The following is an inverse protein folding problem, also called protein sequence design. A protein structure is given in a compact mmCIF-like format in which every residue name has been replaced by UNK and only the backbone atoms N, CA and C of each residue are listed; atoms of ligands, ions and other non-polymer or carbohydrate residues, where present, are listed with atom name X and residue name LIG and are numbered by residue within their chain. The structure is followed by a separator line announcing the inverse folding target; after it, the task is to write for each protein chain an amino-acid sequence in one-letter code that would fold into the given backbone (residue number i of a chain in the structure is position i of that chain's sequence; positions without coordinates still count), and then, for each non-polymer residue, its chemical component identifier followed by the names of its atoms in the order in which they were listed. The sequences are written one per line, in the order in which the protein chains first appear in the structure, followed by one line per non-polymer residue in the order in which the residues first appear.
data_IF_635776537218
#
_entry.id   IF_635776537218
#
_cell.length_a   1.000
_cell.length_b   1.000
_cell.length_c   1.000
_cell.angle_alpha   90.00
_cell.angle_beta   90.00
_cell.angle_gamma   90.00
#
_symmetry.space_group_name_H-M   'P 1'
#
loop_
_entity.id
_entity.type
_entity.pdbx_description
1 polymer ?
#
# COMPACT_ATOMS: atom_id res chain seq x y z
N UNK A 1 7.57 -43.37 -20.37
CA UNK A 1 7.39 -42.10 -19.85
C UNK A 1 8.76 -41.37 -20.10
N UNK A 2 8.16 -40.24 -20.72
CA UNK A 2 9.41 -38.91 -20.88
C UNK A 2 10.03 -38.56 -19.69
N UNK A 3 11.26 -38.29 -19.17
CA UNK A 3 11.64 -38.05 -18.17
C UNK A 3 10.62 -36.47 -17.92
N UNK A 4 10.48 -35.98 -16.69
CA UNK A 4 9.43 -34.62 -16.79
C UNK A 4 10.90 -34.02 -15.65
N UNK A 5 11.49 -33.20 -16.77
CA UNK A 5 12.51 -32.83 -15.83
C UNK A 5 12.07 -31.14 -15.85
N UNK A 6 11.59 -30.64 -14.07
CA UNK A 6 11.59 -29.40 -13.71
C UNK A 6 12.95 -28.51 -13.08
N UNK A 7 12.90 -27.14 -13.18
CA UNK A 7 13.86 -26.34 -12.57
C UNK A 7 13.31 -26.63 -10.83
N UNK A 8 14.38 -26.05 -10.36
CA UNK A 8 14.38 -25.89 -8.51
C UNK A 8 14.13 -25.14 -8.40
N UNK A 9 12.96 -25.30 -6.74
CA UNK A 9 13.07 -26.25 -6.08
C UNK A 9 12.23 -27.01 -6.72
N UNK A 10 12.31 -28.48 -6.34
CA UNK A 10 12.02 -29.69 -6.69
C UNK A 10 10.78 -30.34 -5.56
N UNK A 11 11.05 -29.55 -4.60
CA UNK A 11 10.02 -29.62 -3.63
C UNK A 11 8.41 -28.84 -3.71
N UNK A 12 7.50 -29.08 -4.07
CA UNK A 12 6.20 -29.07 -4.07
C UNK A 12 5.39 -28.81 -2.82
N UNK A 13 5.08 -27.89 -2.32
CA UNK A 13 4.47 -26.98 -1.10
C UNK A 13 2.88 -27.28 -1.71
N UNK A 14 1.40 -27.24 -1.00
CA UNK A 14 0.20 -26.67 -1.40
C UNK A 14 0.07 -25.26 -1.27
N UNK A 15 0.92 -24.72 -1.06
CA UNK A 15 0.88 -23.21 -1.53
C UNK A 15 1.72 -22.81 -2.98
N UNK A 16 0.52 -21.71 -3.27
CA UNK A 16 0.45 -21.44 -5.42
C UNK A 16 0.51 -19.85 -4.68
N UNK A 17 0.82 -19.07 -5.72
CA UNK A 17 0.97 -17.90 -6.25
C UNK A 17 -0.45 -17.51 -5.99
N UNK A 18 -1.24 -17.71 -6.64
CA UNK A 18 -3.05 -18.02 -6.55
C UNK A 18 -3.70 -17.94 -5.67
N UNK A 19 -3.42 -19.10 -4.41
CA UNK A 19 -3.50 -19.19 -3.19
C UNK A 19 -3.37 -17.83 -2.50
N UNK A 20 -1.80 -17.50 -2.57
CA UNK A 20 -1.58 -16.27 -1.50
C UNK A 20 -2.11 -14.90 -1.97
N UNK A 21 -2.53 -14.88 -3.75
CA UNK A 21 -3.35 -13.69 -4.20
C UNK A 21 -4.57 -13.52 -3.95
N UNK A 22 -5.48 -14.68 -3.83
CA UNK A 22 -6.67 -14.14 -3.28
C UNK A 22 -6.99 -14.41 -1.78
N UNK A 23 -5.87 -14.77 -1.02
CA UNK A 23 -5.65 -14.95 0.25
C UNK A 23 -5.59 -13.32 0.97
N UNK A 24 -4.75 -12.30 0.13
CA UNK A 24 -4.16 -11.11 0.37
C UNK A 24 -5.76 -10.41 -0.29
N UNK A 25 -6.69 -11.12 -1.34
CA UNK A 25 -8.23 -10.23 -1.34
C UNK A 25 -9.42 -10.51 -0.57
N UNK A 26 -8.88 -11.69 -0.11
CA UNK A 26 -10.20 -12.17 1.50
C UNK A 26 -9.65 -10.91 2.62
N UNK A 27 -8.41 -10.99 2.57
CA UNK A 27 -8.07 -10.38 4.03
C UNK A 27 -8.92 -8.58 3.78
N UNK A 28 -8.94 -8.24 2.62
CA UNK A 28 -9.37 -6.70 2.04
C UNK A 28 -10.77 -6.78 1.86
N UNK A 29 -11.36 -7.79 1.92
CA UNK A 29 -12.80 -7.51 2.36
C UNK A 29 -13.60 -7.47 3.03
N UNK A 30 -13.17 -7.16 4.53
CA UNK A 30 -13.50 -6.19 5.48
C UNK A 30 -13.45 -4.97 5.46
N UNK A 31 -12.63 -4.36 4.54
CA UNK A 31 -12.00 -2.79 4.46
C UNK A 31 -12.90 -2.67 2.96
N UNK A 32 -12.88 -3.55 2.13
CA UNK A 32 -13.97 -3.13 1.21
C UNK A 32 -15.25 -3.03 1.33
N UNK A 33 -16.15 -4.24 2.46
CA UNK A 33 -17.41 -3.90 3.23
C UNK A 33 -17.43 -2.49 3.31
N UNK A 34 -16.53 -1.94 4.24
CA UNK A 34 -16.96 -0.89 5.05
C UNK A 34 -16.64 0.24 4.31
N UNK A 35 -15.83 0.12 3.26
CA UNK A 35 -15.48 1.45 2.18
C UNK A 35 -17.03 1.32 1.32
N UNK A 36 -17.72 0.75 1.04
CA UNK A 36 -18.91 0.45 0.57
C UNK A 36 -20.10 1.25 1.65
N UNK A 37 -19.83 1.19 2.98
CA UNK A 37 -20.62 1.47 3.36
C UNK A 37 -20.71 2.84 3.87
N UNK A 38 -19.39 3.81 4.20
CA UNK A 38 -19.30 4.63 4.43
C UNK A 38 -19.27 5.61 3.44
N UNK A 39 -18.88 5.45 1.84
CA UNK A 39 -18.61 5.87 0.67
C UNK A 39 -19.90 5.65 -0.70
N UNK A 40 -20.72 4.34 -0.08
CA UNK A 40 -21.88 3.81 -1.32
C UNK A 40 -21.33 3.71 -2.96
N UNK A 41 -22.02 4.20 -3.43
CA UNK A 41 -22.17 4.64 -4.87
C UNK A 41 -21.14 4.67 -5.45
N UNK A 42 -20.22 5.99 -4.92
CA UNK A 42 -18.60 6.56 -5.45
C UNK A 42 -17.76 5.52 -5.33
N UNK A 43 -18.08 4.58 -3.77
CA UNK A 43 -16.62 3.69 -3.80
C UNK A 43 -16.87 2.13 -4.48
N UNK A 44 -18.28 1.65 -4.98
CA UNK A 44 -18.67 0.81 -5.34
C UNK A 44 -17.88 0.81 -7.31
N UNK A 45 -18.50 2.47 -7.85
CA UNK A 45 -17.86 2.70 -9.04
C UNK A 45 -16.48 2.62 -9.04
N UNK A 46 -15.57 3.74 -8.29
CA UNK A 46 -14.20 3.60 -8.14
C UNK A 46 -13.55 2.28 -8.30
N UNK A 47 -13.80 1.22 -7.05
CA UNK A 47 -13.26 0.20 -7.04
C UNK A 47 -13.75 -0.96 -8.65
N UNK A 48 -14.87 -0.82 -8.71
CA UNK A 48 -15.18 -1.85 -9.74
C UNK A 48 -14.46 -1.69 -11.11
N UNK A 49 -14.36 0.13 -11.54
CA UNK A 49 -13.67 0.23 -12.46
C UNK A 49 -12.03 -0.06 -12.43
N UNK A 50 -11.56 0.50 -10.86
CA UNK A 50 -9.82 -0.31 -11.44
C UNK A 50 -9.97 -1.53 -11.01
N UNK A 51 -10.87 -2.60 -10.92
CA UNK A 51 -10.44 -3.73 -11.00
C UNK A 51 -10.90 -4.50 -12.41
N UNK A 52 -11.61 -3.70 -12.87
CA UNK A 52 -12.06 -4.36 -14.60
C UNK A 52 -11.14 -3.91 -15.00
N UNK A 53 -10.78 -2.60 -14.80
CA UNK A 53 -9.60 -1.87 -15.89
C UNK A 53 -8.02 -2.55 -15.67
N UNK A 54 -7.45 -2.63 -14.37
CA UNK A 54 -6.58 -3.56 -14.26
C UNK A 54 -6.58 -4.79 -15.17
N UNK A 55 -7.67 -5.80 -14.85
CA UNK A 55 -7.63 -7.18 -15.32
C UNK A 55 -7.54 -6.57 -17.16
N UNK A 56 -8.30 -6.00 -17.50
CA UNK A 56 -8.85 -5.60 -18.82
C UNK A 56 -7.24 -5.54 -19.95
N UNK A 57 -6.03 -3.96 -19.43
CA UNK A 57 -5.09 -3.81 -19.50
C UNK A 57 -4.05 -5.47 -19.61
N UNK A 58 -3.84 -5.83 -18.20
CA UNK A 58 -3.60 -7.19 -18.30
C UNK A 58 -3.63 -7.87 -19.55
N UNK A 59 -4.53 -8.84 -19.84
CA UNK A 59 -5.27 -9.45 -20.73
C UNK A 59 -4.95 -9.01 -22.12
N UNK A 60 -5.32 -7.51 -22.56
CA UNK A 60 -4.96 -6.44 -23.72
C UNK A 60 -3.37 -6.78 -23.94
N UNK A 61 -2.30 -6.37 -23.19
CA UNK A 61 -1.13 -6.22 -23.05
C UNK A 61 -0.37 -7.91 -22.87
N UNK A 62 -0.82 -8.88 -22.41
CA UNK A 62 -0.60 -9.95 -22.17
C UNK A 62 -0.98 -10.97 -23.74
N UNK A 63 -1.79 -10.47 -24.59
CA UNK A 63 -2.64 -11.07 -25.36
C UNK A 63 -1.92 -10.37 -27.14
N UNK A 64 -1.92 -9.38 -27.07
CA UNK A 64 -2.23 -8.34 -28.22
C UNK A 64 -0.80 -7.84 -28.61
N UNK A 65 0.24 -7.54 -27.30
CA UNK A 65 1.38 -6.80 -27.17
C UNK A 65 2.55 -7.77 -26.85
N UNK A 66 2.46 -8.90 -25.76
CA UNK A 66 3.43 -9.67 -25.32
C UNK A 66 3.23 -10.90 -26.12
N UNK A 67 2.43 -11.24 -26.81
CA UNK A 67 1.30 -12.80 -27.73
C UNK A 67 1.85 -13.72 -27.17
N UNK A 68 2.09 -13.64 -25.26
CA UNK A 68 2.39 -14.98 -24.59
C UNK A 68 0.95 -16.22 -24.73
N UNK A 69 1.67 -17.11 -24.70
CA UNK A 69 0.68 -18.39 -25.03
C UNK A 69 -0.82 -18.57 -23.54
N UNK A 70 -0.29 -18.07 -22.78
CA UNK A 70 -0.37 -18.45 -21.17
C UNK A 70 -1.83 -16.93 -20.80
N UNK A 71 -2.63 -17.61 -19.84
CA UNK A 71 -4.17 -16.71 -19.48
C UNK A 71 -3.01 -16.39 -18.23
N UNK A 72 -2.46 -14.60 -18.00
CA UNK A 72 -2.22 -14.63 -16.70
C UNK A 72 -2.88 -14.13 -15.70
N UNK A 73 -4.21 -13.66 -16.37
CA UNK A 73 -5.33 -13.15 -15.31
C UNK A 73 -5.99 -14.04 -13.94
N UNK A 74 -5.99 -15.42 -14.56
CA UNK A 74 -6.38 -16.24 -13.38
C UNK A 74 -5.00 -16.44 -12.11
N UNK A 75 -4.56 -15.64 -11.96
CA UNK A 75 -3.13 -15.85 -11.01
C UNK A 75 -4.16 -14.84 -9.78
N UNK A 76 -5.06 -13.65 -9.77
CA UNK A 76 -5.39 -13.04 -9.20
C UNK A 76 -4.54 -11.79 -9.21
N UNK A 77 -3.73 -11.47 -9.74
CA UNK A 77 -2.39 -10.47 -9.51
C UNK A 77 -3.29 -8.88 -9.82
N UNK A 78 -3.68 -9.04 -11.13
CA UNK A 78 -4.55 -8.04 -12.07
C UNK A 78 -5.94 -7.72 -10.48
N UNK A 79 -6.33 -8.23 -10.22
CA UNK A 79 -6.99 -8.28 -9.00
C UNK A 79 -7.25 -7.42 -7.93
N UNK A 80 -5.92 -7.91 -7.59
CA UNK A 80 -5.25 -7.60 -6.01
C UNK A 80 -4.61 -6.22 -6.77
N UNK A 81 -4.11 -5.70 -7.69
CA UNK A 81 -3.41 -5.09 -8.01
C UNK A 81 -4.50 -3.60 -8.23
N UNK A 82 -5.69 -3.61 -8.59
CA UNK A 82 -6.92 -2.93 -9.05
C UNK A 82 -7.40 -2.91 -7.47
N UNK A 83 -7.75 -3.59 -6.74
CA UNK A 83 -8.50 -3.48 -5.19
C UNK A 83 -7.48 -2.64 -4.62
N UNK A 84 -5.83 -2.45 -4.64
CA UNK A 84 -5.04 -1.58 -4.19
C UNK A 84 -5.32 -0.37 -4.70
N UNK A 85 -5.11 -0.39 -5.48
CA UNK A 85 -5.27 0.80 -6.48
C UNK A 85 -6.41 2.07 -6.41
N UNK A 86 -7.84 1.18 -6.23
CA UNK A 86 -9.00 1.73 -6.02
C UNK A 86 -8.70 2.49 -4.61
N UNK A 87 -8.40 1.16 -3.22
CA UNK A 87 -8.49 1.96 -2.16
C UNK A 87 -7.43 2.74 -1.91
N UNK A 88 -6.56 3.39 -2.70
CA UNK A 88 -5.44 4.43 -2.56
C UNK A 88 -6.63 5.76 -3.58
N UNK A 89 -7.42 5.68 -4.30
CA UNK A 89 -8.08 6.74 -4.93
C UNK A 89 -9.22 7.35 -4.01
N UNK A 90 -9.37 8.31 -4.06
CA UNK A 90 -10.73 9.06 -3.63
C UNK A 90 -12.19 8.90 -4.46
N UNK A 91 -13.23 8.68 -3.72
CA UNK A 91 -14.28 8.00 -3.84
C UNK A 91 -14.85 8.94 -5.39
N UNK A 92 -15.15 10.14 -5.25
CA UNK A 92 -15.38 11.06 -6.41
C UNK A 92 -14.55 11.31 -7.69
N UNK A 93 -13.65 10.37 -7.66
CA UNK A 93 -12.81 9.93 -9.24
C UNK A 93 -13.18 10.17 -10.39
N UNK A 94 -13.11 10.78 -11.14
CA UNK A 94 -13.71 10.38 -12.35
C UNK A 94 -13.34 9.15 -13.25
N UNK A 95 -13.82 8.47 -14.09
CA UNK A 95 -13.47 7.25 -14.52
C UNK A 95 -12.60 6.88 -15.31
N UNK A 96 -12.86 7.91 -16.33
CA UNK A 96 -11.30 8.18 -17.55
C UNK A 96 -9.81 8.34 -16.51
N UNK A 97 -10.02 8.86 -15.63
CA UNK A 97 -8.05 8.94 -14.65
C UNK A 97 -8.26 7.65 -14.11
N UNK A 98 -9.12 6.95 -13.53
CA UNK A 98 -9.13 5.73 -12.89
C UNK A 98 -8.83 4.83 -13.88
N UNK A 99 -8.88 4.85 -14.97
CA UNK A 99 -8.71 3.59 -16.66
C UNK A 99 -7.19 4.72 -16.96
N UNK A 100 -6.67 5.56 -16.53
CA UNK A 100 -5.50 5.98 -16.86
C UNK A 100 -4.34 5.38 -15.70
N UNK A 101 -5.16 5.32 -14.73
CA UNK A 101 -4.31 4.95 -13.65
C UNK A 101 -3.97 3.45 -13.19
N UNK A 102 -5.02 2.61 -14.02
CA UNK A 102 -4.80 1.52 -14.09
C UNK A 102 -4.05 1.12 -15.39
N UNK A 103 -3.83 1.59 -16.28
CA UNK A 103 -3.25 1.38 -17.75
C UNK A 103 -1.56 1.95 -16.73
N UNK A 104 -1.64 2.87 -16.48
CA UNK A 104 -0.05 3.10 -15.74
C UNK A 104 0.57 2.12 -14.48
N UNK A 105 -0.07 1.53 -13.72
CA UNK A 105 -0.22 0.56 -12.49
C UNK A 105 0.39 -0.91 -13.74
N UNK A 106 -0.53 -1.38 -14.63
CA UNK A 106 -0.23 -2.81 -15.19
C UNK A 106 0.52 -2.81 -16.39
N UNK A 107 0.54 -0.93 -17.20
CA UNK A 107 1.78 -1.07 -18.50
C UNK A 107 3.17 -1.27 -17.68
N UNK A 108 3.15 0.13 -17.02
CA UNK A 108 4.18 1.23 -16.36
C UNK A 108 4.77 -0.11 -15.51
N UNK A 109 4.13 -0.27 -14.12
CA UNK A 109 4.55 -0.65 -13.05
C UNK A 109 4.38 -1.98 -13.26
N UNK A 110 3.82 -3.37 -13.89
CA UNK A 110 4.01 -4.43 -14.11
C UNK A 110 4.64 -5.12 -15.43
N UNK A 111 3.72 -4.85 -16.63
CA UNK A 111 4.39 -5.51 -17.88
C UNK A 111 5.31 -4.97 -18.50
N UNK A 112 5.74 -4.24 -18.25
CA UNK A 112 6.75 -3.70 -19.49
C UNK A 112 8.17 -4.32 -18.64
N UNK A 113 8.35 -4.86 -17.28
CA UNK A 113 9.03 -5.67 -16.61
C UNK A 113 9.26 -7.18 -16.46
N UNK A 114 7.94 -7.78 -17.46
CA UNK A 114 7.65 -8.96 -17.73
C UNK A 114 6.77 -9.58 -16.77
N UNK A 115 6.06 -8.45 -16.15
CA UNK A 115 4.55 -9.32 -15.32
C UNK A 115 5.12 -9.69 -14.13
N UNK A 116 4.11 -10.51 -13.32
CA UNK A 116 4.39 -10.85 -12.04
C UNK A 116 5.61 -11.09 -11.57
N UNK A 117 6.36 -11.26 -10.54
CA UNK A 117 7.47 -11.10 -10.07
C UNK A 117 9.14 -10.66 -10.53
N UNK A 118 8.32 -9.97 -11.38
CA UNK A 118 9.82 -9.21 -12.18
C UNK A 118 9.29 -7.93 -12.18
N UNK A 119 8.34 -7.37 -11.82
CA UNK A 119 8.58 -5.75 -11.44
C UNK A 119 9.31 -5.35 -9.97
N UNK A 120 9.91 -4.46 -10.18
CA UNK A 120 10.72 -3.77 -9.17
C UNK A 120 10.00 -2.75 -8.03
N UNK A 121 8.69 -2.54 -8.47
CA UNK A 121 7.77 -1.44 -7.61
C UNK A 121 6.64 -2.11 -7.52
N UNK A 122 5.67 -1.63 -6.40
CA UNK A 122 4.13 -2.03 -6.22
C UNK A 122 3.86 -1.50 -7.44
N UNK A 123 3.08 -2.17 -8.26
CA UNK A 123 2.22 -1.66 -9.46
C UNK A 123 1.09 -0.56 -9.13
N UNK A 124 0.55 -0.88 -8.03
CA UNK A 124 -0.82 -0.21 -7.66
C UNK A 124 -0.01 1.07 -7.12
N UNK A 125 1.10 1.05 -6.34
CA UNK A 125 1.72 2.12 -5.93
C UNK A 125 1.90 3.39 -7.16
N UNK A 126 2.43 2.60 -8.01
CA UNK A 126 2.95 2.81 -9.27
C UNK A 126 1.95 3.84 -10.14
N UNK A 127 0.85 3.51 -10.04
CA UNK A 127 -0.33 3.78 -10.45
C UNK A 127 -0.77 5.14 -9.91
N UNK A 128 -0.83 4.79 -8.64
CA UNK A 128 -1.52 5.87 -7.78
C UNK A 128 -0.22 7.38 -7.71
N UNK A 129 0.88 7.26 -7.43
CA UNK A 129 1.80 8.51 -7.59
C UNK A 129 2.03 9.25 -9.04
N UNK A 130 1.64 7.94 -10.12
CA UNK A 130 1.49 8.22 -11.48
C UNK A 130 -0.23 9.56 -11.02
N UNK A 131 -0.88 9.17 -10.78
CA UNK A 131 -2.18 10.06 -10.69
C UNK A 131 -2.17 11.34 -10.11
N UNK A 132 -1.25 11.38 -8.62
CA UNK A 132 -1.37 12.28 -7.85
C UNK A 132 -0.22 13.24 -8.45
N UNK A 133 0.85 13.15 -9.67
CA UNK A 133 1.73 13.95 -9.89
C UNK A 133 1.00 14.54 -11.69
N UNK A 134 0.37 14.12 -11.75
CA UNK A 134 -0.20 14.17 -13.13
C UNK A 134 -1.02 15.15 -12.74
N UNK A 135 -2.55 14.70 -12.03
CA UNK A 135 -3.90 15.47 -11.76
C UNK A 135 -3.86 15.45 -10.10
N UNK A 136 -3.47 16.37 -9.86
CA UNK A 136 -3.29 16.69 -8.12
C UNK A 136 -4.44 16.64 -7.53
N UNK A 137 -5.02 18.47 -8.60
CA UNK A 137 -6.18 18.61 -8.08
C UNK A 137 -7.22 17.21 -7.92
N UNK A 138 -7.44 16.70 -8.51
CA UNK A 138 -8.55 15.55 -8.55
C UNK A 138 -8.27 14.86 -7.08
N UNK A 139 -6.74 14.34 -7.15
CA UNK A 139 -6.13 13.20 -6.68
C UNK A 139 -6.43 13.42 -4.89
N UNK A 140 -6.75 15.13 -4.51
CA UNK A 140 -6.17 15.44 -3.37
C UNK A 140 -7.67 15.93 -3.26
N UNK A 141 -9.04 16.11 -3.85
CA UNK A 141 -10.18 15.89 -3.70
C UNK A 141 -10.68 15.26 -2.57
N UNK A 142 -10.92 15.00 -0.97
CA UNK A 142 -11.59 14.22 -0.56
C UNK A 142 -12.91 13.83 0.20
N UNK A 143 -13.91 12.72 -0.42
CA UNK A 143 -15.40 13.53 0.03
C UNK A 143 -15.60 13.06 1.61
N UNK A 144 -16.58 13.51 2.10
CA UNK A 144 -17.17 13.37 3.16
C UNK A 144 -17.35 11.93 3.48
N UNK A 145 -17.40 11.11 4.58
CA UNK A 145 -18.22 9.86 4.74
C UNK A 145 -19.84 10.11 4.69
N UNK A 146 -20.40 9.05 4.53
CA UNK A 146 -21.94 9.35 4.72
C UNK A 146 -23.01 9.55 3.51
N UNK A 147 -21.90 9.70 2.07
CA UNK A 147 -22.66 10.31 0.66
C UNK A 147 -22.93 8.98 0.03
N UNK A 148 -23.72 8.37 0.37
CA UNK A 148 -23.85 6.80 -0.03
C UNK A 148 -24.55 6.80 -1.68
N UNK A 149 -25.15 8.01 -2.20
CA UNK A 149 -25.44 8.47 -3.42
C UNK A 149 -24.76 9.10 -4.48
N UNK A 150 -23.97 10.22 -3.51
CA UNK A 150 -23.16 10.80 -4.14
C UNK A 150 -22.14 10.64 -5.13
N UNK A 151 -21.58 10.66 -6.00
CA UNK A 151 -20.23 10.45 -6.92
C UNK A 151 -19.58 11.42 -7.55
N UNK A 152 -19.87 12.21 -8.33
CA UNK A 152 -18.40 12.82 -9.05
C UNK A 152 -18.85 14.98 -8.19
N UNK A 153 -20.43 14.99 -7.87
CA UNK A 153 -20.78 16.34 -6.86
C UNK A 153 -20.83 16.22 -5.07
N UNK A 154 -19.63 14.77 -4.86
CA UNK A 154 -19.77 14.55 -3.26
C UNK A 154 -19.02 16.20 -2.90
N UNK A 155 -19.42 16.18 -1.62
CA UNK A 155 -18.81 17.86 -1.16
C UNK A 155 -18.05 16.53 -0.16
N UNK A 156 -16.48 17.28 -0.38
CA UNK A 156 -15.11 17.17 0.45
C UNK A 156 -15.03 18.40 1.53
N UNK A 157 -14.09 17.73 2.03
CA UNK A 157 -13.57 17.88 3.84
C UNK A 157 -12.22 17.78 3.79
N UNK A 158 -11.53 18.68 4.37
CA UNK A 158 -9.87 18.60 4.92
C UNK A 158 -9.99 17.14 5.56
N UNK A 159 -8.82 16.10 5.12
CA UNK A 159 -8.54 15.14 5.94
C UNK A 159 -7.37 15.32 6.81
N UNK A 160 -7.55 14.24 8.03
CA UNK A 160 -6.35 14.00 9.25
C UNK A 160 -4.83 14.84 8.85
N UNK A 161 -4.75 14.28 7.74
CA UNK A 161 -3.80 14.65 7.46
C UNK A 161 -2.91 16.05 7.14
N UNK A 162 -4.34 16.85 6.03
CA UNK A 162 -3.76 18.17 6.01
C UNK A 162 -4.35 19.13 7.20
N UNK A 163 -4.94 18.98 8.14
CA UNK A 163 -5.23 19.40 9.48
C UNK A 163 -3.58 19.20 9.83
N UNK A 164 -3.11 18.34 9.96
CA UNK A 164 -1.56 18.02 10.71
C UNK A 164 -0.97 19.05 9.64
N UNK A 165 -0.35 19.16 8.77
CA UNK A 165 0.27 19.56 7.55
C UNK A 165 -0.09 21.51 7.98
N UNK A 166 -1.49 21.69 8.08
CA UNK A 166 -1.56 23.05 8.28
C UNK A 166 -1.28 23.40 9.48
N UNK A 167 -1.16 22.59 11.14
CA UNK A 167 -0.70 23.08 12.19
C UNK A 167 0.52 23.22 11.95
N UNK A 168 1.41 22.29 11.24
CA UNK A 168 2.48 22.54 11.01
C UNK A 168 3.02 23.88 10.61
N UNK A 169 2.64 24.28 9.29
CA UNK A 169 2.71 25.23 8.31
C UNK A 169 2.33 26.70 9.12
N UNK A 170 1.32 26.89 9.91
CA UNK A 170 0.59 28.14 10.72
C UNK A 170 1.61 28.01 12.22
N UNK A 171 2.51 27.30 12.53
CA UNK A 171 2.89 27.07 13.65
C UNK A 171 1.98 27.20 14.70
N UNK A 172 0.95 27.19 14.60
CA UNK A 172 -0.59 26.92 15.60
C UNK A 172 -0.89 25.30 16.38
N UNK A 173 -0.76 25.12 17.31
CA UNK A 173 -1.40 23.79 18.09
C UNK A 173 -3.05 23.59 18.21
N UNK A 174 -3.44 24.87 17.95
CA UNK A 174 -4.90 24.80 18.15
C UNK A 174 -5.47 24.39 16.71
N UNK A 175 -4.59 24.39 15.85
CA UNK A 175 -5.38 23.81 14.22
C UNK A 175 -5.52 22.11 14.82
N UNK A 176 -4.92 21.54 15.40
CA UNK A 176 -4.85 19.86 16.17
C UNK A 176 -6.34 19.61 16.42
N UNK A 177 -6.58 20.82 17.35
CA UNK A 177 -8.26 20.47 18.02
C UNK A 177 -9.40 20.40 17.09
N UNK A 178 -8.82 20.65 15.74
CA UNK A 178 -9.89 20.19 14.52
C UNK A 178 -9.88 19.18 14.09
N UNK A 179 -8.48 18.06 14.77
CA UNK A 179 -8.97 16.77 14.34
C UNK A 179 -9.79 15.51 15.04
N UNK A 180 -10.22 14.62 14.21
CA UNK A 180 -11.52 14.16 14.49
C UNK A 180 -11.07 12.81 15.87
N UNK A 181 -11.93 12.80 16.84
CA UNK A 181 -11.55 11.58 17.62
C UNK A 181 -11.05 10.69 17.65
N UNK A 182 -10.11 9.92 18.01
CA UNK A 182 -9.08 8.67 18.26
C UNK A 182 -10.00 7.23 17.61
N UNK A 183 -11.54 7.48 17.85
CA UNK A 183 -12.40 6.58 17.71
C UNK A 183 -13.44 6.37 16.40
N UNK A 184 -13.43 7.66 15.81
CA UNK A 184 -13.90 7.92 14.53
C UNK A 184 -12.90 7.65 13.64
N UNK A 185 -11.58 8.15 13.62
CA UNK A 185 -10.49 7.56 13.48
C UNK A 185 -10.14 5.90 13.01
N UNK A 186 -10.40 5.35 14.17
CA UNK A 186 -10.27 3.78 14.30
C UNK A 186 -11.48 3.01 13.30
N UNK A 187 -12.73 3.73 13.66
CA UNK A 187 -13.90 3.05 12.58
C UNK A 187 -13.84 3.06 11.68
N UNK A 188 -13.51 4.63 11.34
CA UNK A 188 -13.32 4.99 9.65
C UNK A 188 -14.21 6.16 9.08
N UNK A 189 -14.65 6.90 10.61
CA UNK A 189 -15.64 8.37 10.46
C UNK A 189 -15.07 9.35 9.59
N UNK A 190 -14.43 9.64 9.10
CA UNK A 190 -13.27 10.76 8.47
C UNK A 190 -12.90 10.72 6.94
N UNK A 191 -12.93 12.02 6.29
CA UNK A 191 -13.38 12.07 5.35
C UNK A 191 -11.41 11.36 4.42
N UNK A 192 -10.70 10.71 3.44
CA UNK A 192 -9.92 10.10 2.87
C UNK A 192 -10.41 9.16 2.05
N UNK A 193 -9.14 8.60 1.47
CA UNK A 193 -8.96 7.61 0.50
C UNK A 193 -10.07 6.57 1.22
N UNK A 194 -10.57 5.97 0.07
CA UNK A 194 -11.42 4.28 0.12
C UNK A 194 -10.92 3.49 1.21
N UNK A 195 -9.11 3.71 0.95
CA UNK A 195 -8.71 2.25 1.78
C UNK A 195 -8.49 3.07 3.36
N UNK A 196 -8.65 4.11 3.72
CA UNK A 196 -7.91 5.00 4.66
C UNK A 196 -9.16 4.68 5.97
N UNK A 197 -10.11 4.04 5.75
CA UNK A 197 -11.79 4.03 6.39
C UNK A 197 -11.58 3.63 7.48
N UNK A 198 -10.86 2.41 7.62
CA UNK A 198 -10.86 1.60 9.28
C UNK A 198 -10.03 1.19 9.36
N UNK A 199 -9.16 2.09 10.18
CA UNK A 199 -7.68 1.30 10.81
C UNK A 199 -7.93 -0.21 11.47
N UNK A 200 -8.97 0.08 11.67
CA UNK A 200 -9.73 -1.78 12.76
C UNK A 200 -9.82 -2.80 12.09
N UNK A 201 -10.27 -2.36 10.62
CA UNK A 201 -10.57 -4.19 9.83
C UNK A 201 -9.80 -3.99 8.67
N UNK A 202 -8.89 -2.98 8.25
CA UNK A 202 -7.18 -3.42 8.04
C UNK A 202 -6.41 -3.66 8.92
N UNK A 203 -6.41 -3.95 10.46
CA UNK A 203 -5.66 -4.45 11.26
C UNK A 203 -6.37 -5.99 11.14
N UNK A 204 -7.73 -6.21 11.43
CA UNK A 204 -8.30 -7.38 11.07
C UNK A 204 -7.32 -8.12 9.90
N UNK A 205 -7.73 -8.05 9.12
CA UNK A 205 -7.32 -8.06 7.61
C UNK A 205 -5.59 -8.65 8.13
N UNK A 206 -4.73 -7.57 8.06
CA UNK A 206 -3.65 -8.04 8.54
C UNK A 206 -3.72 -9.26 9.28
N UNK A 207 -3.64 -9.47 10.89
CA UNK A 207 -4.19 -10.57 11.84
C UNK A 207 -4.66 -11.46 11.04
N UNK A 208 -5.48 -11.73 10.43
CA UNK A 208 -5.61 -12.72 8.99
C UNK A 208 -4.42 -13.56 8.41
N UNK A 209 -3.40 -12.37 7.98
CA UNK A 209 -2.55 -12.84 6.58
C UNK A 209 -1.68 -13.11 6.80
N UNK A 210 -1.18 -12.71 8.64
CA UNK A 210 -0.19 -13.26 9.44
C UNK A 210 -0.63 -14.82 10.38
N UNK A 211 -1.92 -14.62 10.35
CA UNK A 211 -2.57 -16.10 10.70
C UNK A 211 -2.28 -17.29 9.96
N UNK A 212 -2.49 -17.15 8.58
CA UNK A 212 -2.35 -17.64 7.47
C UNK A 212 -0.98 -17.95 6.89
N UNK A 213 0.10 -16.85 7.94
CA UNK A 213 1.45 -16.99 7.12
C UNK A 213 1.71 -16.64 5.27
N UNK A 214 0.92 -15.71 5.22
CA UNK A 214 0.83 -14.91 4.01
C UNK A 214 1.82 -14.09 3.87
N UNK A 215 1.70 -13.14 5.11
CA UNK A 215 3.33 -12.19 4.85
C UNK A 215 3.70 -12.87 6.84
N UNK A 216 5.08 -11.60 6.50
CA UNK A 216 5.30 -12.09 7.94
C UNK A 216 5.09 -10.87 9.32
N UNK A 217 5.80 -10.49 10.23
CA UNK A 217 5.25 -9.64 10.95
C UNK A 217 6.61 -8.34 11.07
N UNK A 218 7.47 -8.75 10.52
CA UNK A 218 8.76 -8.04 10.47
C UNK A 218 8.04 -6.48 9.84
N UNK A 219 8.08 -6.37 8.63
CA UNK A 219 7.54 -5.46 7.81
C UNK A 219 6.77 -4.59 8.32
N UNK A 220 5.29 -4.99 8.60
CA UNK A 220 4.25 -4.10 9.22
C UNK A 220 4.75 -3.61 10.90
N UNK A 221 5.34 -4.22 11.44
CA UNK A 221 5.55 -3.78 12.79
C UNK A 221 6.76 -3.37 12.91
N UNK A 222 7.87 -3.22 12.12
CA UNK A 222 9.03 -2.00 12.28
C UNK A 222 8.47 -0.94 11.35
N UNK A 223 7.75 -0.68 10.48
CA UNK A 223 6.84 0.53 9.78
C UNK A 223 5.96 1.14 10.83
N UNK A 224 5.14 0.77 11.28
CA UNK A 224 4.35 0.95 12.48
C UNK A 224 5.17 1.40 13.59
N UNK A 225 5.90 0.66 14.35
CA UNK A 225 6.94 0.87 15.34
C UNK A 225 7.33 2.28 15.37
N UNK A 226 8.18 2.49 13.67
CA UNK A 226 9.14 3.22 13.90
C UNK A 226 8.13 4.08 13.44
N UNK A 227 6.97 4.75 12.97
CA UNK A 227 6.74 5.91 12.44
C UNK A 227 5.59 6.47 14.30
N UNK A 228 5.50 5.86 14.87
CA UNK A 228 5.15 5.71 16.64
C UNK A 228 6.01 6.14 17.24
N UNK A 229 7.45 5.60 16.95
CA UNK A 229 8.49 6.30 17.51
C UNK A 229 8.92 7.44 17.49
N UNK A 230 8.74 7.88 15.88
CA UNK A 230 9.74 9.21 15.23
C UNK A 230 8.47 10.13 15.51
N UNK A 231 7.10 9.91 15.53
CA UNK A 231 6.22 10.93 15.88
C UNK A 231 6.15 11.37 17.42
N UNK A 232 6.17 10.62 17.98
CA UNK A 232 6.22 10.97 19.44
C UNK A 232 7.28 11.44 20.18
N UNK A 233 8.73 10.97 19.45
CA UNK A 233 9.61 11.96 19.71
C UNK A 233 9.69 13.41 19.30
N UNK A 234 8.81 13.63 17.77
CA UNK A 234 8.43 14.77 17.62
C UNK A 234 7.85 15.37 18.29
N UNK A 235 6.61 15.16 18.80
CA UNK A 235 5.47 15.54 19.45
C UNK A 235 6.49 16.35 21.30
N UNK A 236 6.88 15.46 21.39
CA UNK A 236 8.14 15.45 22.65
C UNK A 236 8.38 16.88 22.54
N UNK A 237 9.15 16.80 21.74
CA UNK A 237 9.89 18.08 21.33
C UNK A 237 9.17 19.36 21.01
N UNK A 238 8.50 19.21 20.04
CA UNK A 238 7.19 20.16 20.17
C UNK A 238 5.63 19.52 20.03
N UNK A 239 4.71 20.14 20.15
CA UNK A 239 3.34 20.24 21.10
C UNK A 239 2.56 20.65 19.28
N UNK A 240 3.41 20.99 18.36
CA UNK A 240 2.39 21.26 16.95
C UNK A 240 2.44 20.12 15.80
N UNK A 241 3.88 19.05 16.45
CA UNK A 241 3.26 17.96 15.67
C UNK A 241 2.08 17.09 16.59
N UNK A 242 1.41 16.46 15.44
CA UNK A 242 0.57 15.32 16.59
C UNK A 242 0.83 14.37 16.78
N UNK A 243 -0.19 13.70 17.67
CA UNK A 243 0.22 12.98 18.23
C UNK A 243 0.38 11.05 18.21
N UNK A 244 0.94 10.13 18.23
CA UNK A 244 1.84 8.98 17.22
C UNK A 244 0.33 8.16 17.28
N UNK A 245 -0.37 7.91 17.63
CA UNK A 245 -1.91 7.44 17.35
C UNK A 245 -2.58 8.31 16.55
N UNK A 246 -2.57 9.07 16.32
CA UNK A 246 -3.05 10.23 15.33
C UNK A 246 -2.64 9.94 13.84
N UNK A 247 -1.36 10.03 14.34
CA UNK A 247 -0.09 9.26 12.98
C UNK A 247 -0.74 8.13 12.21
N UNK A 248 -0.79 7.35 13.18
CA UNK A 248 -0.49 5.82 12.64
C UNK A 248 -1.88 5.49 12.11
N UNK A 249 -3.17 6.21 12.69
CA UNK A 249 -4.77 6.05 12.27
C UNK A 249 -4.91 7.25 11.42
N UNK A 250 -4.17 8.04 10.77
CA UNK A 250 -4.25 8.93 9.45
C UNK A 250 -3.64 8.29 8.50
N UNK A 251 -4.19 8.42 7.37
CA UNK A 251 -3.93 8.40 5.59
C UNK A 251 -3.67 6.38 5.63
N UNK A 252 -3.43 5.98 4.42
CA UNK A 252 -2.81 4.94 4.04
C UNK A 252 -1.92 4.35 5.14
N UNK A 253 -1.28 4.89 5.86
CA UNK A 253 0.17 3.94 6.68
C UNK A 253 -0.18 2.48 7.32
N UNK A 254 -1.85 2.55 7.31
CA UNK A 254 -1.68 0.98 7.79
C UNK A 254 -2.28 0.49 6.58
N UNK A 255 -2.83 0.89 5.56
CA UNK A 255 -2.91 -0.12 4.39
C UNK A 255 -1.60 -0.25 3.79
N UNK A 256 -0.43 0.87 3.84
CA UNK A 256 0.87 0.49 3.17
C UNK A 256 1.51 -0.26 3.56
N UNK A 257 1.39 -0.35 5.31
CA UNK A 257 2.58 -0.91 5.95
C UNK A 257 2.19 -2.61 5.71
N UNK A 258 0.60 -2.78 5.66
CA UNK A 258 -0.01 -4.51 6.17
C UNK A 258 0.10 -5.06 4.68
N UNK A 259 0.10 -4.52 3.63
CA UNK A 259 -0.89 -4.85 2.56
C UNK A 259 -0.17 -4.36 1.42
N UNK A 260 0.88 -3.50 1.35
CA UNK A 260 1.56 -2.72 -0.22
C UNK A 260 3.12 -3.13 0.15
N UNK A 261 3.38 -2.71 1.73
CA UNK A 261 4.85 -2.72 1.62
C UNK A 261 5.39 -4.60 1.63
N UNK A 262 4.54 -5.45 2.07
CA UNK A 262 4.33 -6.72 1.99
C UNK A 262 4.39 -7.57 1.00
N UNK A 263 4.55 -6.42 -0.17
CA UNK A 263 4.40 -7.34 -1.48
C UNK A 263 5.64 -8.18 -1.67
N UNK A 264 5.54 -9.53 -2.11
CA UNK A 264 6.36 -10.31 -1.95
C UNK A 264 7.49 -10.27 -2.91
N UNK A 265 7.54 -9.39 -4.25
CA UNK A 265 8.30 -9.24 -4.96
C UNK A 265 9.27 -8.06 -5.24
N UNK A 266 8.50 -6.90 -4.35
CA UNK A 266 9.24 -5.63 -3.86
C UNK A 266 9.75 -5.48 -2.79
N UNK A 267 9.96 -6.67 -1.80
CA UNK A 267 10.04 -6.26 -0.50
C UNK A 267 11.53 -7.23 -0.37
N UNK A 268 12.41 -7.05 0.42
CA UNK A 268 13.86 -8.04 0.82
C UNK A 268 13.22 -9.27 1.31
N UNK A 269 14.06 -10.35 0.71
CA UNK A 269 13.86 -11.59 1.29
C UNK A 269 14.18 -11.98 3.03
N UNK A 270 15.03 -11.62 3.46
CA UNK A 270 15.63 -11.64 4.46
C UNK A 270 15.25 -11.00 5.36
N UNK A 271 14.76 -11.02 7.20
CA UNK A 271 13.63 -10.55 8.11
C UNK A 271 14.60 -9.80 8.66
N UNK A 272 16.14 -9.80 8.54
CA UNK A 272 17.01 -8.44 8.96
C UNK A 272 16.82 -7.19 7.74
N UNK A 273 16.71 -7.86 6.45
CA UNK A 273 16.71 -6.90 4.97
C UNK A 273 14.95 -6.23 5.83
N UNK A 274 14.65 -7.01 6.19
CA UNK A 274 12.68 -7.13 6.15
C UNK A 274 12.37 -5.36 7.01
N UNK A 275 13.26 -5.61 8.34
CA UNK A 275 13.59 -4.79 9.36
C UNK A 275 13.76 -3.35 9.53
N UNK A 276 14.93 -3.30 8.36
CA UNK A 276 16.03 -2.61 8.05
C UNK A 276 14.31 -1.83 6.48
N UNK A 277 14.48 -2.30 6.19
CA UNK A 277 13.32 -1.47 4.86
C UNK A 277 12.17 -1.05 5.59
N UNK A 278 11.63 -1.82 6.75
CA UNK A 278 10.32 -0.85 7.61
C UNK A 278 10.70 -0.09 7.96
N UNK A 279 12.12 0.29 8.81
CA UNK A 279 12.47 1.39 9.95
C UNK A 279 12.66 2.03 8.60
N UNK A 280 13.11 2.21 7.29
CA UNK A 280 13.62 3.45 6.81
C UNK A 280 12.17 3.86 5.87
N UNK A 281 11.27 2.88 5.82
CA UNK A 281 9.91 3.57 5.70
C UNK A 281 9.04 4.76 6.18
N UNK A 282 9.04 3.93 7.64
CA UNK A 282 8.74 4.48 8.88
C UNK A 282 8.99 5.70 8.68
N UNK A 283 10.37 5.83 8.48
CA UNK A 283 10.62 7.33 8.80
C UNK A 283 10.38 7.99 7.48
N UNK A 284 10.99 7.77 6.63
CA UNK A 284 10.46 8.51 5.58
C UNK A 284 8.95 9.16 5.27
N UNK A 285 8.12 8.23 5.80
CA UNK A 285 6.93 8.27 5.49
C UNK A 285 6.47 9.61 6.42
N UNK A 286 6.83 9.95 7.58
CA UNK A 286 6.75 10.82 8.61
C UNK A 286 7.65 11.99 8.39
N UNK A 287 9.03 11.83 7.88
CA UNK A 287 9.40 13.27 7.13
C UNK A 287 9.05 13.52 6.47
N UNK A 288 8.59 12.74 5.21
CA UNK A 288 7.55 13.65 4.08
C UNK A 288 6.10 13.99 4.49
N UNK A 289 5.29 13.45 5.39
CA UNK A 289 4.55 14.17 6.10
C UNK A 289 4.59 15.48 6.30
N UNK A 290 5.69 15.52 7.42
CA UNK A 290 5.59 16.73 8.27
C UNK A 290 6.19 18.15 7.32
N UNK A 291 7.38 17.51 6.15
CA UNK A 291 7.80 18.55 5.34
C UNK A 291 7.59 18.06 4.32
N UNK A 292 7.08 17.25 3.28
CA UNK A 292 6.94 17.27 2.20
C UNK A 292 5.86 18.14 1.42
N UNK A 293 6.15 18.13 0.23
CA UNK A 293 4.64 18.71 -0.37
C UNK A 293 3.12 18.28 -0.27
N UNK A 294 3.15 16.64 -0.32
CA UNK A 294 2.26 16.14 -0.39
C UNK A 294 1.60 15.38 0.87
N UNK A 295 1.07 15.51 1.90
CA UNK A 295 0.38 14.94 2.99
C UNK A 295 0.64 13.31 3.13
N UNK A 296 0.66 13.01 2.06
CA UNK A 296 0.57 11.35 1.96
C UNK A 296 1.60 10.88 1.87
N UNK A 297 2.91 10.23 2.86
CA UNK A 297 4.11 10.04 1.92
C UNK A 297 4.01 8.98 2.33
N UNK A 298 3.67 7.92 2.42
CA UNK A 298 3.34 6.53 2.57
C UNK A 298 3.93 5.73 1.21
N UNK A 299 3.13 6.39 -0.20
CA UNK A 299 3.33 5.81 -1.37
C UNK A 299 4.77 5.98 -1.76
N UNK A 300 5.70 7.28 -1.47
CA UNK A 300 6.43 7.78 -2.12
C UNK A 300 7.77 6.86 -1.07
N UNK A 301 7.56 6.72 0.32
CA UNK A 301 8.38 5.90 0.96
C UNK A 301 8.77 4.54 0.31
N UNK A 302 7.29 3.46 0.10
CA UNK A 302 7.34 2.56 -0.56
C UNK A 302 8.10 2.68 -1.51
N UNK A 303 7.78 3.46 -2.54
CA UNK A 303 8.50 3.50 -3.95
C UNK A 303 9.92 3.52 -4.20
N UNK A 304 10.14 4.50 -3.38
CA UNK A 304 12.14 5.05 -3.27
C UNK A 304 12.55 3.90 -2.23
N UNK A 305 12.01 2.71 -1.25
CA UNK A 305 12.55 1.48 -0.78
C UNK A 305 12.25 0.54 -1.36
N UNK A 306 11.30 0.73 -2.29
CA UNK A 306 11.61 -0.73 -3.43
C UNK A 306 13.00 -0.55 -4.26
N UNK A 307 13.34 1.00 -4.52
CA UNK A 307 14.78 0.94 -5.85
C UNK A 307 15.32 0.69 -4.52
N UNK A 308 15.38 0.79 -3.54
CA UNK A 308 16.76 0.09 -3.19
C UNK A 308 16.59 -1.30 -1.84
N UNK A 309 15.86 -1.91 -2.42
CA UNK A 309 15.55 -3.27 -1.62
C UNK A 309 16.81 -4.36 -2.67
N UNK A 310 17.26 -3.77 -4.13
CA UNK A 310 18.24 -4.93 -4.26
C UNK A 310 19.32 -4.77 -3.66
N UNK A 311 19.64 -3.26 -3.10
CA UNK A 311 20.78 -3.21 -2.22
C UNK A 311 21.19 -3.52 -0.78
N UNK A 312 19.92 -3.87 0.01
CA UNK A 312 19.42 -4.36 1.10
C UNK A 312 19.69 -5.74 0.66
N UNK A 313 19.40 -6.15 -0.24
CA UNK A 313 19.40 -7.98 -0.41
C UNK A 313 20.80 -8.44 -0.64
N UNK A 314 21.60 -7.13 -1.31
CA UNK A 314 23.17 -7.56 -1.38
C UNK A 314 23.32 -7.28 -0.47
N UNK A 315 23.41 -6.97 0.61
CA UNK A 315 24.02 -6.52 2.23
C UNK A 315 23.57 -7.74 3.46
N UNK A 316 22.21 -8.08 3.22
CA UNK A 316 21.63 -8.95 3.71
C UNK A 316 21.35 -10.44 3.43
N UNK A 317 22.73 -11.25 2.70
CA UNK A 317 22.33 -12.15 2.11
C UNK A 317 21.63 -12.89 3.51
N UNK A 318 20.56 -13.87 2.64
CA UNK A 318 20.54 -15.30 3.72
C UNK A 318 21.69 -16.10 3.75
N UNK A 319 22.13 -16.81 5.18
CA UNK A 319 23.15 -17.94 5.13
C UNK A 319 22.88 -18.69 4.43
N UNK A 320 23.62 -19.53 3.64
CA UNK A 320 24.25 -20.52 2.68
C UNK A 320 24.02 -21.72 3.37
N UNK A 321 23.22 -22.86 2.93
CA UNK A 321 23.32 -23.84 3.70
C UNK A 321 24.45 -24.77 3.58
N UNK A 322 25.38 -25.12 4.86
CA UNK A 322 27.04 -25.59 4.26
C UNK A 322 27.95 -24.27 4.65
N UNK A 323 27.03 -23.30 4.61
CA UNK A 323 28.41 -22.43 5.06
C UNK A 323 29.36 -22.20 6.13
N UNK A 324 30.08 -22.32 6.46
CA UNK A 324 30.64 -22.36 7.77
C UNK A 324 30.96 -21.15 8.39
N UNK A 325 30.16 -19.84 8.78
CA UNK A 325 30.68 -18.96 9.99
C UNK A 325 32.04 -18.83 10.63
N UNK A 326 32.88 -18.40 9.61
CA UNK A 326 34.18 -18.14 10.22
C UNK A 326 33.92 -16.70 11.47
N UNK A 327 33.82 -17.50 12.57
CA UNK A 327 33.99 -15.96 13.34
C UNK A 327 35.47 -16.08 13.14
N UNK A 328 35.38 -14.56 12.65
CA UNK A 328 37.06 -14.33 12.71
C UNK A 328 36.90 -13.69 14.68
N UNK A 329 37.77 -14.08 14.72
CA UNK A 329 38.68 -13.69 16.24
C UNK A 329 38.88 -12.26 16.23
N UNK A 330 38.05 -11.27 16.98
CA UNK A 330 38.96 -10.03 16.50
C UNK A 330 40.00 -10.11 17.80
N UNK A 331 41.28 -10.05 16.71
CA UNK A 331 42.06 -9.66 17.46
C UNK A 331 42.59 -8.58 18.21
#
# INVERSE_FOLDING_TARGET
MKPIISLSPHVHGGDSVQKNMYGVCIALVPALLASLWFFGLGAAIVLATSVLSCVFFEWAITKFLLKRPGCTICDGSAVLTGLLLGFNLPSNLPIWLIIIGALAAIGIGKMTFGGLGQNPFNPALVGRVFLLISFPVQMTSWPVSGQLTAYTDAETAATPLFIMQNAIASGDPAELQKLPDATQMLIGQTGGSLGEVSALLLLIGCAFMLWKKIITWHIPVSILGTAAVFSGIMHIVNPIYAMPHVVLMSGGLILGACFMATDYVTSPMTGKGQLIYGVCIGLLTVIIRNWGAYPEGMSFAILIMNAFTPLINTYCKPERFGEVIRKEEKK
#
